data_IF_653629757159
#
_entry.id   IF_653629757159
#
_cell.length_a   1.000
_cell.length_b   1.000
_cell.length_c   1.000
_cell.angle_alpha   90.00
_cell.angle_beta   90.00
_cell.angle_gamma   90.00
#
_symmetry.space_group_name_H-M   'P 1'
#
loop_
_entity.id
_entity.type
_entity.pdbx_description
1 polymer ?
#
# COMPACT_ATOMS: atom_id res chain seq x y z
N UNK A 1 8.68 14.06 10.55
CA UNK A 1 7.27 13.45 9.80
C UNK A 1 6.21 13.20 11.28
N UNK A 2 4.85 13.05 10.86
CA UNK A 2 4.17 12.78 11.68
C UNK A 2 3.03 11.11 11.13
N UNK A 3 3.12 10.25 12.87
CA UNK A 3 3.03 9.12 12.97
C UNK A 3 1.74 9.14 12.09
N UNK A 4 1.31 8.01 11.64
CA UNK A 4 0.13 7.62 11.41
C UNK A 4 -0.78 6.96 12.66
N UNK A 5 -1.46 7.18 12.42
CA UNK A 5 -2.61 6.44 13.37
C UNK A 5 -3.09 5.66 12.89
N UNK A 6 -2.51 4.81 13.12
CA UNK A 6 -3.56 2.74 12.44
C UNK A 6 -5.28 3.07 13.32
N UNK A 7 -6.08 3.31 12.95
CA UNK A 7 -7.20 2.88 13.58
C UNK A 7 -8.03 1.52 13.46
N UNK A 8 -8.99 0.91 14.16
CA UNK A 8 -9.59 0.01 13.55
C UNK A 8 -10.49 0.13 12.53
N UNK A 9 -10.28 0.62 11.60
CA UNK A 9 -11.26 0.70 10.33
C UNK A 9 -11.40 -0.44 9.96
N UNK A 10 -12.46 -1.14 10.00
CA UNK A 10 -13.10 -2.99 9.65
C UNK A 10 -13.89 -2.20 8.38
N UNK A 11 -13.82 -1.08 7.68
CA UNK A 11 -14.35 -0.55 5.90
C UNK A 11 -13.69 -1.83 5.44
N UNK A 12 -12.51 -2.22 5.27
CA UNK A 12 -11.74 -3.09 4.17
C UNK A 12 -11.95 -4.39 4.51
N UNK A 13 -11.40 -5.15 3.93
CA UNK A 13 -11.29 -6.96 4.05
C UNK A 13 -10.23 -7.11 4.31
N UNK A 14 -9.99 -8.31 5.09
CA UNK A 14 -9.16 -8.59 6.02
C UNK A 14 -8.34 -8.98 4.70
N UNK A 15 -7.20 -8.70 5.04
CA UNK A 15 -5.85 -9.28 4.77
C UNK A 15 -4.96 -10.20 4.78
N UNK A 16 -5.41 -11.39 5.68
CA UNK A 16 -4.27 -11.96 6.39
C UNK A 16 -3.43 -13.66 5.31
N UNK A 17 -4.13 -13.56 4.42
CA UNK A 17 -3.46 -15.23 3.45
C UNK A 17 -3.16 -14.49 2.20
N UNK A 18 -2.01 -14.83 1.59
CA UNK A 18 -2.20 -14.50 -0.03
C UNK A 18 -3.35 -14.85 -0.64
N UNK A 19 -4.24 -15.58 -0.47
CA UNK A 19 -5.51 -15.68 -1.18
C UNK A 19 -6.06 -14.13 -1.08
N UNK A 20 -6.16 -13.21 -0.31
CA UNK A 20 -6.56 -12.02 -0.39
C UNK A 20 -6.09 -10.95 -1.60
N UNK A 21 -5.41 -11.80 -1.84
CA UNK A 21 -4.88 -11.09 -3.03
C UNK A 21 -5.39 -10.47 -4.25
N UNK A 22 -6.28 -11.08 -4.43
CA UNK A 22 -7.02 -11.07 -5.43
C UNK A 22 -8.12 -9.58 -5.16
N UNK A 23 -8.63 -9.97 -4.01
CA UNK A 23 -9.37 -8.79 -3.26
C UNK A 23 -8.78 -7.78 -3.06
N UNK A 24 -7.73 -7.30 -3.24
CA UNK A 24 -6.78 -6.32 -2.74
C UNK A 24 -6.51 -5.74 -4.00
N UNK A 25 -6.35 -6.55 -5.01
CA UNK A 25 -6.13 -6.02 -6.21
C UNK A 25 -7.43 -5.54 -7.19
N UNK A 26 -8.40 -6.08 -7.08
CA UNK A 26 -9.67 -5.27 -7.31
C UNK A 26 -9.82 -3.82 -6.78
N UNK A 27 -9.41 -4.12 -5.17
CA UNK A 27 -9.62 -2.73 -4.10
C UNK A 27 -9.09 -1.75 -4.90
N UNK A 28 -7.50 -2.05 -5.22
CA UNK A 28 -6.38 -1.26 -5.42
C UNK A 28 -6.97 -0.57 -6.87
N UNK A 29 -7.11 -1.49 -7.72
CA UNK A 29 -7.86 -0.55 -9.10
C UNK A 29 -9.08 0.07 -8.87
N UNK A 30 -10.18 -0.26 -8.45
CA UNK A 30 -10.88 0.45 -8.01
C UNK A 30 -10.92 2.08 -7.40
N UNK A 31 -9.71 2.27 -6.47
CA UNK A 31 -9.40 3.40 -6.25
C UNK A 31 -8.30 3.87 -6.61
N UNK A 32 -6.86 3.68 -7.17
CA UNK A 32 -6.24 4.19 -7.67
C UNK A 32 -5.83 4.16 -8.74
N UNK A 33 -6.42 3.32 -9.88
CA UNK A 33 -6.19 3.68 -11.02
C UNK A 33 -6.57 4.44 -11.84
N UNK A 34 -5.49 5.30 -12.30
CA UNK A 34 -5.99 6.59 -13.45
C UNK A 34 -5.42 7.33 -12.40
N UNK A 35 -4.76 7.20 -11.17
CA UNK A 35 -4.78 8.37 -10.24
C UNK A 35 -3.35 8.17 -10.26
N UNK A 36 -2.76 6.91 -10.14
CA UNK A 36 -1.46 6.79 -9.92
C UNK A 36 -1.33 5.41 -10.72
N UNK A 37 -0.06 5.35 -11.12
CA UNK A 37 0.53 3.90 -11.99
C UNK A 37 0.61 2.77 -10.19
N UNK A 38 -0.66 1.79 -10.84
CA UNK A 38 -0.92 0.96 -10.00
C UNK A 38 -0.58 -0.48 -10.79
N UNK A 39 0.42 -1.57 -10.57
CA UNK A 39 0.97 -2.42 -10.89
C UNK A 39 0.99 -4.02 -9.89
N UNK A 40 0.13 -4.30 -10.56
CA UNK A 40 -0.58 -5.49 -9.75
C UNK A 40 0.41 -6.91 -10.20
N UNK A 41 0.73 -7.20 -8.96
CA UNK A 41 1.11 -8.90 -9.38
C UNK A 41 1.09 -9.48 -8.40
N UNK A 42 -0.65 -9.91 -8.24
CA UNK A 42 -0.82 -10.91 -7.15
C UNK A 42 -0.54 -12.17 -7.46
N UNK A 43 0.05 -12.77 -8.35
CA UNK A 43 0.56 -14.23 -8.11
C UNK A 43 1.74 -14.19 -7.24
N UNK A 44 2.66 -12.98 -7.13
CA UNK A 44 3.67 -12.78 -5.94
C UNK A 44 2.89 -12.08 -4.73
N UNK A 45 1.75 -11.60 -5.30
CA UNK A 45 1.61 -11.02 -3.89
C UNK A 45 2.36 -9.58 -3.41
N UNK A 46 2.31 -9.48 -4.52
CA UNK A 46 2.63 -7.52 -4.66
C UNK A 46 1.64 -6.74 -5.10
N UNK A 47 2.49 -5.53 -4.96
CA UNK A 47 1.61 -4.42 -5.74
C UNK A 47 2.00 -3.14 -5.42
N UNK A 48 2.18 -2.58 -6.37
CA UNK A 48 2.77 -1.44 -6.18
C UNK A 48 1.83 -0.06 -6.62
N UNK A 49 2.02 0.83 -5.92
CA UNK A 49 1.16 2.29 -6.29
C UNK A 49 2.40 3.24 -6.66
N UNK A 50 2.13 3.75 -7.37
CA UNK A 50 3.17 4.93 -7.67
C UNK A 50 2.80 6.27 -8.40
N UNK A 51 3.03 7.56 -8.18
CA UNK A 51 2.74 8.71 -8.52
C UNK A 51 3.94 9.50 -8.90
N UNK A 52 5.14 8.70 -8.98
CA UNK A 52 6.36 10.00 -9.19
C UNK A 52 6.93 10.36 -7.93
N UNK A 53 6.13 10.48 -7.13
CA UNK A 53 6.80 11.40 -5.51
C UNK A 53 6.59 10.59 -4.84
N UNK A 54 5.77 9.32 -4.93
CA UNK A 54 5.95 8.32 -3.42
C UNK A 54 5.54 7.13 -3.82
N UNK A 55 5.91 5.98 -3.43
CA UNK A 55 6.31 4.54 -3.79
C UNK A 55 5.23 3.67 -2.55
N UNK A 56 4.45 3.22 -2.86
CA UNK A 56 3.95 2.22 -1.47
C UNK A 56 3.42 1.02 -2.51
N UNK A 57 4.10 0.15 -1.87
CA UNK A 57 4.47 -1.47 -1.89
C UNK A 57 3.79 -2.23 -1.40
N UNK A 58 2.86 -2.91 -1.73
CA UNK A 58 2.17 -3.53 -0.70
C UNK A 58 2.57 -4.71 -0.87
N UNK A 59 2.76 -5.61 0.18
CA UNK A 59 3.13 -7.28 -0.28
C UNK A 59 2.77 -8.21 0.85
N UNK A 60 2.77 -9.68 0.58
CA UNK A 60 2.71 -10.57 1.42
C UNK A 60 4.18 -10.86 2.21
N UNK A 61 3.97 -10.88 3.38
CA UNK A 61 5.59 -11.41 3.82
C UNK A 61 5.08 -13.31 4.54
N UNK A 62 6.03 -13.93 4.34
CA UNK A 62 5.38 -15.53 4.59
C UNK A 62 6.29 -15.32 5.93
N UNK A 63 6.89 -15.07 6.45
CA UNK A 63 7.16 -15.30 7.81
C UNK A 63 8.48 -16.07 7.82
N UNK A 64 9.50 -15.95 6.52
CA UNK A 64 10.61 -16.91 6.53
C UNK A 64 12.08 -16.37 7.76
N UNK A 65 11.92 -15.28 7.23
CA UNK A 65 12.82 -14.32 8.05
C UNK A 65 12.69 -13.32 8.93
N UNK A 66 11.46 -12.47 8.91
CA UNK A 66 10.92 -11.82 10.17
C UNK A 66 9.77 -12.40 11.26
N UNK A 67 9.63 -13.66 11.11
CA UNK A 67 8.31 -14.35 11.66
C UNK A 67 7.12 -13.88 11.51
N UNK A 68 7.35 -13.04 10.77
CA UNK A 68 5.36 -12.34 10.44
C UNK A 68 4.74 -12.69 9.21
N UNK A 69 3.52 -13.34 9.45
CA UNK A 69 3.08 -14.04 8.16
C UNK A 69 1.76 -12.52 8.01
N UNK A 70 2.14 -12.22 6.97
CA UNK A 70 0.67 -11.37 6.82
C UNK A 70 0.96 -10.24 5.66
N UNK A 71 0.36 -9.17 5.47
CA UNK A 71 0.41 -8.15 4.39
C UNK A 71 1.23 -6.94 5.04
N UNK A 72 1.74 -6.30 4.26
CA UNK A 72 3.07 -5.50 4.70
C UNK A 72 2.93 -4.56 3.82
N UNK A 73 2.86 -3.32 4.44
CA UNK A 73 2.84 -1.85 3.23
C UNK A 73 4.04 -0.76 3.68
N UNK A 74 5.33 -0.75 2.66
CA UNK A 74 6.07 -0.41 2.83
C UNK A 74 6.16 0.94 1.77
N UNK A 75 6.53 1.97 2.25
CA UNK A 75 6.29 3.52 1.59
C UNK A 75 8.03 3.86 0.72
N UNK A 76 7.79 4.14 0.08
CA UNK A 76 9.16 4.84 -0.56
C UNK A 76 9.12 6.44 -0.79
N UNK A 77 9.99 7.03 -0.94
CA UNK A 77 10.05 8.45 -1.26
C UNK A 77 10.94 7.98 -2.64
N UNK A 78 9.76 8.07 -3.70
CA UNK A 78 10.15 8.23 -5.20
C UNK A 78 10.68 9.45 -6.09
N UNK A 79 11.15 10.87 -4.96
CA UNK A 79 10.92 11.87 -6.16
C UNK A 79 12.52 11.72 -6.65
N UNK A 80 13.49 11.06 -5.63
CA UNK A 80 15.22 11.04 -6.41
C UNK A 80 14.61 10.24 -7.41
N UNK A 81 16.32 10.11 -8.09
CA UNK A 81 16.54 9.21 -8.81
C UNK A 81 16.78 7.24 -8.18
N UNK A 82 17.12 8.02 -6.74
CA UNK A 82 17.75 6.63 -5.56
C UNK A 82 16.44 6.84 -4.54
N UNK A 83 15.54 6.07 -4.90
CA UNK A 83 14.35 6.15 -4.34
C UNK A 83 15.06 5.49 -2.41
N UNK A 84 14.04 6.48 -1.64
CA UNK A 84 14.38 6.16 0.26
C UNK A 84 13.54 5.24 0.54
N UNK A 85 13.83 4.59 1.34
CA UNK A 85 13.09 3.81 2.48
C UNK A 85 12.87 4.86 3.19
N UNK A 86 10.79 4.97 3.68
CA UNK A 86 10.69 5.79 4.62
C UNK A 86 10.09 5.18 5.73
N UNK A 87 9.18 4.14 5.67
CA UNK A 87 8.17 3.35 6.57
C UNK A 87 7.84 2.11 5.83
N UNK A 88 7.15 1.06 6.87
CA UNK A 88 6.80 -0.06 7.16
C UNK A 88 5.70 -0.32 7.96
N UNK A 89 4.79 -1.04 7.48
CA UNK A 89 3.53 -1.45 8.43
C UNK A 89 3.23 -2.18 7.99
N UNK A 90 2.29 -3.28 8.97
CA UNK A 90 2.18 -4.31 8.70
C UNK A 90 0.53 -4.04 8.74
N UNK A 91 -0.37 -4.62 7.72
CA UNK A 91 -1.70 -4.12 7.87
C UNK A 91 -2.82 -5.36 8.02
N UNK A 92 -4.02 -4.87 8.74
CA UNK A 92 -4.64 -5.97 8.52
C UNK A 92 -5.98 -6.22 7.58
N UNK A 93 -6.34 -4.36 7.05
CA UNK A 93 -7.73 -4.66 6.23
C UNK A 93 -7.06 -3.37 5.27
N UNK A 94 -8.07 -3.40 4.30
CA UNK A 94 -7.43 -2.22 2.73
C UNK A 94 -8.00 -0.78 3.61
N UNK A 95 -8.75 -0.82 4.71
CA UNK A 95 -8.86 0.60 5.09
C UNK A 95 -7.66 1.27 5.61
N UNK A 96 -6.64 0.80 6.33
CA UNK A 96 -5.65 1.00 6.43
C UNK A 96 -4.53 1.08 5.47
N UNK A 97 -4.60 0.25 4.59
CA UNK A 97 -3.72 0.80 3.17
C UNK A 97 -3.95 2.45 2.82
N UNK A 98 -5.14 2.51 2.95
CA UNK A 98 -6.03 3.80 2.19
C UNK A 98 -5.28 5.01 3.24
N UNK A 99 -5.41 4.40 4.47
CA UNK A 99 -4.41 5.72 5.51
C UNK A 99 -3.51 6.04 5.19
N UNK A 100 -2.35 4.71 5.20
CA UNK A 100 -1.22 5.02 4.65
C UNK A 100 -1.41 5.94 3.41
N UNK A 101 -2.05 5.63 2.44
CA UNK A 101 -1.47 6.44 1.37
C UNK A 101 -2.05 7.79 1.06
N UNK A 102 -3.19 8.27 1.82
CA UNK A 102 -3.72 9.13 2.70
C UNK A 102 -2.62 9.75 3.09
N UNK A 103 -2.07 9.94 4.02
CA UNK A 103 -0.90 10.44 5.14
C UNK A 103 0.01 10.72 4.37
N UNK A 104 0.86 10.09 3.20
CA UNK A 104 1.47 10.23 2.76
C UNK A 104 1.31 11.14 1.52
N UNK A 105 0.45 11.60 1.28
CA UNK A 105 -0.33 12.67 0.32
C UNK A 105 -0.08 12.77 -0.74
N UNK A 106 1.32 12.57 -1.33
CA UNK A 106 2.08 12.87 -2.55
C UNK A 106 0.82 11.86 -3.51
N UNK A 107 0.73 10.91 -3.35
CA UNK A 107 -0.20 9.89 -4.04
C UNK A 107 -1.50 10.65 -4.25
N UNK A 108 -1.72 11.17 -3.66
CA UNK A 108 -3.31 12.03 -3.72
C UNK A 108 -3.01 13.16 -4.27
N UNK A 109 -1.84 14.05 -3.62
CA UNK A 109 -2.08 15.70 -4.80
C UNK A 109 -1.43 15.25 -5.82
N UNK A 110 -0.14 14.53 -6.52
CA UNK A 110 0.15 14.41 -7.78
C UNK A 110 -1.08 14.17 -8.58
N UNK A 111 -1.47 13.43 -8.24
CA UNK A 111 -2.74 13.24 -9.68
C UNK A 111 -3.73 13.89 -9.62
N UNK A 112 -4.04 14.76 -8.86
CA UNK A 112 -5.35 15.24 -8.44
C UNK A 112 -6.20 14.16 -8.30
N UNK A 113 -6.31 13.25 -7.40
CA UNK A 113 -7.54 12.52 -7.23
C UNK A 113 -8.49 13.38 -5.93
N UNK A 114 -9.23 13.16 -6.42
CA UNK A 114 -11.18 13.53 -5.04
C UNK A 114 -11.04 12.61 -4.48
N UNK A 115 -10.55 12.89 -2.80
CA UNK A 115 -10.83 12.03 -2.20
C UNK A 115 -11.95 11.17 -1.84
#
# INVERSE_FOLDING_TARGET
MTAITMTQNKTGRVLRTPLAGRILSNWLMRNYAGNAEVELDYMDSRFTVDDGTARVVIWFEYGEVTGYKGWTVDVWDAVSEAPRFLQQYRVEYTGQIAAIISAYGELRGGTGRVA
#
